data_IF_212387819420
#
_entry.id   IF_212387819420
#
_cell.length_a   1.000
_cell.length_b   1.000
_cell.length_c   1.000
_cell.angle_alpha   90.00
_cell.angle_beta   90.00
_cell.angle_gamma   90.00
#
_symmetry.space_group_name_H-M   'P 1'
#
loop_
_entity.id
_entity.type
_entity.pdbx_description
1 polymer ?
#
# COMPACT_ATOMS: atom_id res chain seq x y z
N UNK A 1 -59.60 41.90 -16.98
CA UNK A 1 -59.44 42.75 -17.83
C UNK A 1 -58.24 44.00 -17.43
N UNK A 2 -57.02 43.85 -18.29
CA UNK A 2 -56.24 45.20 -18.19
C UNK A 2 -55.83 45.57 -17.36
N UNK A 3 -53.89 45.58 -17.63
CA UNK A 3 -53.48 46.24 -17.62
C UNK A 3 -53.59 48.01 -16.32
N UNK A 4 -51.95 48.64 -16.50
CA UNK A 4 -50.98 48.33 -16.54
C UNK A 4 -49.92 49.12 -15.98
N UNK A 5 -48.70 49.27 -15.57
CA UNK A 5 -47.63 50.44 -15.62
C UNK A 5 -47.42 51.09 -14.03
N UNK A 6 -45.92 50.61 -13.47
CA UNK A 6 -45.03 51.00 -13.22
C UNK A 6 -45.14 52.51 -12.30
N UNK A 7 -44.15 52.64 -11.03
CA UNK A 7 -43.02 53.06 -10.80
C UNK A 7 -42.07 52.39 -9.38
N UNK A 8 -40.78 51.76 -9.87
CA UNK A 8 -39.55 52.02 -9.56
C UNK A 8 -39.54 53.00 -8.44
N UNK A 9 -38.68 52.35 -7.24
CA UNK A 9 -37.84 52.93 -6.44
C UNK A 9 -36.67 51.47 -6.17
N UNK A 10 -35.77 51.82 -6.27
CA UNK A 10 -34.17 50.81 -5.51
C UNK A 10 -34.37 51.44 -4.58
N UNK A 11 -33.67 50.52 -3.99
CA UNK A 11 -33.57 50.78 -2.26
C UNK A 11 -32.34 48.82 -2.64
N UNK A 12 -31.10 49.75 -2.78
CA UNK A 12 -29.76 48.78 -2.66
C UNK A 12 -29.95 48.85 -1.15
N UNK A 13 -30.91 47.72 -0.28
CA UNK A 13 -29.79 47.11 1.12
C UNK A 13 -29.04 45.99 0.96
N UNK A 14 -27.46 46.68 0.97
CA UNK A 14 -26.55 46.57 1.53
C UNK A 14 -26.79 44.75 2.75
N UNK A 15 -26.72 44.01 2.23
CA UNK A 15 -26.59 42.90 2.67
C UNK A 15 -25.26 42.50 3.36
N UNK A 16 -24.79 43.40 4.73
CA UNK A 16 -23.82 43.28 5.16
C UNK A 16 -24.21 41.12 5.48
N UNK A 17 -23.47 40.36 4.52
CA UNK A 17 -23.62 38.88 4.99
C UNK A 17 -22.46 39.28 5.69
N UNK A 18 -23.08 39.00 7.21
CA UNK A 18 -21.76 38.80 8.84
C UNK A 18 -21.33 37.31 8.37
N UNK A 19 -20.27 37.22 7.60
CA UNK A 19 -19.15 36.23 7.85
C UNK A 19 -19.23 35.78 9.50
N UNK A 20 -19.83 35.01 10.13
CA UNK A 20 -19.65 33.97 11.36
C UNK A 20 -18.28 34.07 11.61
N UNK A 21 -17.50 34.57 12.73
CA UNK A 21 -16.37 33.96 12.75
C UNK A 21 -16.07 32.37 13.52
N UNK A 22 -17.18 31.87 13.52
CA UNK A 22 -17.64 30.65 14.25
C UNK A 22 -17.34 29.81 13.14
N UNK A 23 -17.67 30.06 11.74
CA UNK A 23 -17.42 29.16 10.46
C UNK A 23 -15.88 29.50 10.03
N UNK A 24 -15.23 30.48 10.32
CA UNK A 24 -14.04 30.30 10.03
C UNK A 24 -13.11 29.21 11.35
N UNK A 25 -13.67 29.17 12.27
CA UNK A 25 -13.12 28.48 13.22
C UNK A 25 -13.33 27.21 13.15
N UNK A 26 -14.13 26.94 12.87
CA UNK A 26 -15.01 25.02 12.74
C UNK A 26 -13.94 24.70 11.47
N UNK A 27 -13.83 25.44 10.12
CA UNK A 27 -12.63 25.46 9.21
C UNK A 27 -11.34 25.17 9.50
N UNK A 28 -11.26 26.42 10.35
CA UNK A 28 -9.88 26.18 11.12
C UNK A 28 -9.27 24.55 11.90
N UNK A 29 -10.29 24.28 12.87
CA UNK A 29 -10.30 22.68 13.68
C UNK A 29 -10.53 21.66 12.96
N UNK A 30 -11.31 21.70 11.71
CA UNK A 30 -11.18 20.36 10.41
C UNK A 30 -10.03 20.42 10.11
N UNK A 31 -9.25 21.81 9.74
CA UNK A 31 -8.28 21.51 8.55
C UNK A 31 -7.32 21.18 9.72
N UNK A 32 -7.06 21.73 10.50
CA UNK A 32 -6.10 20.71 11.84
C UNK A 32 -6.01 19.24 11.86
N UNK A 33 -7.54 19.14 12.69
CA UNK A 33 -7.98 17.59 12.47
C UNK A 33 -7.48 16.71 11.05
N UNK A 34 -7.72 17.52 10.02
CA UNK A 34 -7.06 16.88 8.83
C UNK A 34 -5.56 16.08 8.62
N UNK A 35 -5.25 17.83 8.86
CA UNK A 35 -3.45 18.03 9.26
C UNK A 35 -3.02 16.93 10.32
N UNK A 36 -3.57 16.84 11.18
CA UNK A 36 -3.64 15.62 12.09
C UNK A 36 -3.51 14.17 11.96
N UNK A 37 -4.48 13.91 10.79
CA UNK A 37 -5.04 12.88 10.40
C UNK A 37 -3.86 12.31 9.19
N UNK A 38 -3.44 13.57 8.53
CA UNK A 38 -2.34 13.57 7.65
C UNK A 38 -0.93 13.00 7.94
N UNK A 39 -0.71 13.68 9.15
CA UNK A 39 0.34 12.88 10.12
C UNK A 39 0.64 12.20 10.83
N UNK A 40 -0.95 11.51 10.67
CA UNK A 40 -0.81 10.28 11.09
C UNK A 40 -1.25 9.09 10.79
N UNK A 41 -1.19 8.87 9.10
CA UNK A 41 -0.98 8.38 8.24
C UNK A 41 -2.43 8.19 7.00
N UNK A 42 -3.46 9.28 7.10
CA UNK A 42 -5.05 9.69 6.82
C UNK A 42 -5.26 10.04 6.20
N UNK A 43 -3.83 11.24 5.36
CA UNK A 43 -3.90 11.95 4.56
C UNK A 43 -3.74 11.37 3.20
N UNK A 44 -5.10 11.66 2.44
CA UNK A 44 -4.96 10.99 0.96
C UNK A 44 -3.39 11.61 0.15
N UNK A 45 -2.37 11.41 0.75
CA UNK A 45 -1.06 11.52 -0.09
C UNK A 45 -1.20 10.75 -1.51
N UNK A 46 -0.10 11.15 -2.02
CA UNK A 46 0.16 10.64 -4.06
C UNK A 46 0.10 9.10 -4.05
N UNK A 47 -0.13 8.24 -2.77
CA UNK A 47 0.13 6.76 -2.91
C UNK A 47 -1.40 6.33 -2.80
N UNK A 48 -2.09 6.86 -1.08
CA UNK A 48 -3.54 6.76 -1.76
C UNK A 48 -4.75 7.72 -2.88
N UNK A 49 -3.78 8.44 -3.69
CA UNK A 49 -4.37 8.79 -4.54
C UNK A 49 -4.45 7.63 -5.88
N UNK A 50 -3.49 6.71 -5.69
CA UNK A 50 -3.95 5.30 -6.40
C UNK A 50 -5.08 4.35 -5.99
N UNK A 51 -5.33 4.35 -4.24
CA UNK A 51 -6.51 3.94 -3.99
C UNK A 51 -7.67 4.80 -4.30
N UNK A 52 -7.49 6.30 -4.32
CA UNK A 52 -8.88 7.01 -4.34
C UNK A 52 -8.92 7.25 -6.18
N UNK A 53 -8.07 7.00 -6.88
CA UNK A 53 -8.61 7.21 -8.25
C UNK A 53 -8.84 5.87 -8.91
N UNK A 54 -8.85 4.78 -8.13
CA UNK A 54 -9.64 3.41 -8.83
C UNK A 54 -10.90 3.89 -7.51
N UNK A 55 -11.03 5.05 -7.04
CA UNK A 55 -12.84 5.24 -6.53
C UNK A 55 -13.20 6.18 -7.36
N UNK A 56 -12.58 7.23 -7.79
CA UNK A 56 -13.25 8.15 -8.76
C UNK A 56 -14.05 7.49 -9.48
N UNK A 57 -14.12 6.33 -10.51
CA UNK A 57 -15.25 5.94 -11.19
C UNK A 57 -16.69 5.40 -10.69
N UNK A 58 -16.76 5.95 -9.35
CA UNK A 58 -17.76 5.94 -8.22
C UNK A 58 -18.32 7.33 -8.08
N UNK A 59 -17.53 8.74 -8.18
CA UNK A 59 -17.89 10.10 -8.43
C UNK A 59 -18.34 10.24 -6.46
N UNK A 60 -17.49 9.76 -5.76
CA UNK A 60 -17.83 9.75 -4.61
C UNK A 60 -18.05 10.84 -4.17
N UNK A 61 -19.08 11.79 -3.19
CA UNK A 61 -18.98 13.06 -2.71
C UNK A 61 -18.80 13.54 -1.60
N UNK A 62 -18.12 12.69 -0.60
CA UNK A 62 -18.06 12.99 0.71
C UNK A 62 -17.18 11.63 1.00
N UNK A 63 -16.31 11.68 1.91
CA UNK A 63 -15.50 10.55 2.69
C UNK A 63 -15.14 10.15 4.29
N UNK A 64 -15.48 9.61 5.40
CA UNK A 64 -15.48 9.37 6.59
C UNK A 64 -14.32 8.51 6.85
N UNK A 65 -12.96 7.80 7.15
CA UNK A 65 -12.46 7.42 8.35
C UNK A 65 -13.30 6.18 9.21
N UNK A 66 -13.99 5.24 9.10
CA UNK A 66 -14.39 4.48 10.16
C UNK A 66 -13.32 3.89 10.94
N UNK A 67 -12.71 3.49 12.43
CA UNK A 67 -11.86 2.94 12.66
C UNK A 67 -12.14 1.39 13.24
N UNK A 68 -12.35 0.46 12.24
CA UNK A 68 -12.93 -0.87 12.56
C UNK A 68 -12.30 -1.95 13.07
N UNK A 69 -10.53 -1.94 13.17
CA UNK A 69 -9.58 -2.92 13.35
C UNK A 69 -9.83 -4.07 12.66
N UNK A 70 -10.76 -4.12 11.28
CA UNK A 70 -10.91 -5.09 10.58
C UNK A 70 -12.49 -5.22 10.82
N UNK A 71 -12.96 -5.86 9.85
CA UNK A 71 -14.08 -6.21 8.58
C UNK A 71 -14.45 -7.75 9.00
N UNK A 72 -15.49 -8.25 9.29
CA UNK A 72 -15.77 -9.97 9.24
C UNK A 72 -17.48 -9.39 7.86
N UNK A 73 -16.78 -10.38 6.66
CA UNK A 73 -17.41 -10.55 5.75
C UNK A 73 -18.34 -11.61 5.43
N UNK A 74 -19.81 -11.60 5.79
CA UNK A 74 -20.49 -13.15 5.86
C UNK A 74 -22.01 -12.83 4.93
N UNK A 75 -22.58 -14.18 4.43
CA UNK A 75 -23.47 -14.31 3.97
C UNK A 75 -24.37 -14.63 4.87
N UNK A 76 -25.34 -13.84 5.62
CA UNK A 76 -26.92 -13.61 6.08
C UNK A 76 -27.95 -14.86 4.96
N UNK A 77 -29.30 -15.45 5.39
CA UNK A 77 -30.10 -15.96 4.74
C UNK A 77 -31.01 -14.74 3.97
N UNK A 78 -31.26 -13.82 5.63
CA UNK A 78 -32.21 -13.28 5.43
C UNK A 78 -31.76 -11.64 4.47
N UNK A 79 -30.55 -11.23 4.79
CA UNK A 79 -29.31 -9.68 4.11
C UNK A 79 -28.73 -9.45 3.44
N UNK A 80 -28.28 -11.39 3.19
CA UNK A 80 -27.55 -11.65 1.96
C UNK A 80 -26.07 -10.81 2.38
N UNK A 81 -25.24 -10.17 1.79
CA UNK A 81 -23.66 -9.88 2.24
C UNK A 81 -24.01 -8.96 3.59
N UNK A 82 -23.25 -9.17 4.49
CA UNK A 82 -23.25 -8.52 5.69
C UNK A 82 -22.07 -8.42 6.10
N UNK A 83 -21.41 -7.07 6.63
CA UNK A 83 -20.15 -6.76 6.79
C UNK A 83 -20.36 -6.38 8.39
N UNK A 84 -19.53 -6.68 9.25
CA UNK A 84 -19.50 -6.51 10.78
C UNK A 84 -17.63 -5.65 11.13
N UNK A 85 -17.98 -4.43 11.63
CA UNK A 85 -16.72 -4.42 12.60
C UNK A 85 -16.07 -4.99 13.12
N UNK A 86 -14.91 -5.35 13.61
CA UNK A 86 -14.07 -6.48 14.46
C UNK A 86 -14.59 -6.16 15.90
N UNK A 87 -14.92 -4.93 16.28
CA UNK A 87 -15.41 -4.35 17.45
C UNK A 87 -16.64 -4.66 17.70
N UNK A 88 -17.84 -4.72 16.57
CA UNK A 88 -18.70 -4.85 16.49
C UNK A 88 -19.70 -3.82 16.87
N UNK A 89 -19.31 -2.61 16.47
CA UNK A 89 -19.69 -1.27 16.81
C UNK A 89 -20.77 -0.83 15.11
N UNK A 90 -19.97 -1.58 14.21
CA UNK A 90 -20.73 -0.76 13.18
C UNK A 90 -21.31 -2.37 12.29
N UNK A 91 -22.34 -2.68 12.00
CA UNK A 91 -22.66 -3.50 10.70
C UNK A 91 -23.25 -3.23 9.56
N UNK A 92 -23.00 -3.76 8.55
CA UNK A 92 -23.68 -2.91 7.05
C UNK A 92 -24.47 -3.91 6.29
N UNK A 93 -25.54 -4.30 6.08
CA UNK A 93 -26.41 -5.05 5.88
C UNK A 93 -27.22 -4.45 4.40
N UNK A 94 -27.28 -5.71 3.35
CA UNK A 94 -27.59 -5.65 2.13
C UNK A 94 -27.07 -5.01 0.77
N UNK A 95 -25.54 -4.90 0.98
CA UNK A 95 -24.68 -4.01 0.42
C UNK A 95 -24.22 -4.90 -0.61
N UNK A 96 -24.00 -4.28 -1.22
CA UNK A 96 -23.42 -4.99 -3.01
C UNK A 96 -21.34 -5.05 -2.43
N UNK A 97 -20.61 -5.84 -2.60
CA UNK A 97 -19.30 -6.07 -2.28
C UNK A 97 -19.00 -5.71 -3.87
N UNK A 98 -18.06 -4.85 -3.79
CA UNK A 98 -16.88 -4.74 -5.13
C UNK A 98 -15.49 -5.04 -4.64
N UNK A 99 -14.56 -5.76 -5.66
CA UNK A 99 -13.20 -5.89 -5.53
C UNK A 99 -12.71 -4.43 -6.71
N UNK A 100 -12.24 -3.80 -5.56
CA UNK A 100 -11.73 -2.49 -6.41
C UNK A 100 -10.70 -2.82 -7.26
N UNK A 101 -9.70 -3.51 -6.66
CA UNK A 101 -8.36 -3.67 -7.66
C UNK A 101 -8.93 -4.46 -9.12
N UNK A 102 -9.74 -5.54 -9.06
CA UNK A 102 -10.29 -5.92 -10.28
C UNK A 102 -11.33 -5.56 -10.76
N UNK A 103 -12.21 -4.56 -10.04
CA UNK A 103 -13.36 -3.44 -10.71
C UNK A 103 -14.74 -4.41 -10.93
N UNK A 104 -14.81 -5.05 -10.12
CA UNK A 104 -15.64 -6.63 -10.06
C UNK A 104 -16.54 -6.51 -9.42
N UNK A 105 -17.88 -6.76 -9.33
CA UNK A 105 -18.67 -7.16 -8.05
C UNK A 105 -18.85 -8.25 -8.01
N UNK A 106 -18.71 -8.57 -6.42
CA UNK A 106 -18.54 -9.82 -5.80
C UNK A 106 -19.98 -10.07 -5.17
N UNK A 107 -20.62 -11.28 -5.90
CA UNK A 107 -21.51 -11.75 -5.21
C UNK A 107 -21.78 -13.12 -4.47
N UNK A 108 -20.82 -13.62 -4.46
CA UNK A 108 -20.84 -14.89 -2.99
C UNK A 108 -19.87 -14.89 -2.39
N UNK A 109 -19.56 -15.68 -1.44
CA UNK A 109 -18.24 -15.57 -1.00
C UNK A 109 -17.35 -16.12 -1.44
N UNK A 110 -17.91 -17.18 -2.32
CA UNK A 110 -17.18 -18.19 -3.04
C UNK A 110 -16.69 -17.45 -4.42
N UNK A 111 -17.22 -15.91 -4.71
CA UNK A 111 -16.26 -15.50 -5.60
C UNK A 111 -14.87 -15.04 -5.16
N UNK A 112 -14.70 -14.40 -3.87
CA UNK A 112 -13.97 -14.17 -3.15
C UNK A 112 -12.71 -15.20 -2.82
N UNK A 113 -13.55 -16.58 -2.47
CA UNK A 113 -12.37 -17.30 -2.16
C UNK A 113 -11.70 -17.74 -3.57
N UNK A 114 -12.24 -18.13 -4.97
CA UNK A 114 -12.00 -17.26 -6.08
C UNK A 114 -10.19 -16.45 -5.93
N UNK A 115 -10.66 -15.44 -5.53
CA UNK A 115 -9.66 -14.62 -5.72
C UNK A 115 -9.34 -13.61 -4.07
N UNK A 116 -9.14 -15.07 -3.62
CA UNK A 116 -8.78 -14.45 -2.16
C UNK A 116 -7.55 -13.73 -2.11
N UNK A 117 -6.45 -14.71 -2.93
CA UNK A 117 -5.00 -13.65 -2.87
C UNK A 117 -4.87 -13.11 -4.28
N UNK A 118 -3.84 -12.17 -4.26
CA UNK A 118 -3.94 -10.71 -5.25
C UNK A 118 -2.52 -11.08 -5.66
N UNK A 119 -2.59 -11.99 -6.81
CA UNK A 119 -1.16 -12.21 -7.65
C UNK A 119 -0.19 -10.72 -8.05
N UNK A 120 0.87 -10.81 -7.65
CA UNK A 120 1.58 -9.92 -7.96
C UNK A 120 1.61 -8.93 -9.09
N UNK A 121 1.38 -9.60 -10.73
CA UNK A 121 1.24 -9.38 -11.63
C UNK A 121 -0.53 -8.41 -11.50
N UNK A 122 -1.14 -8.45 -10.98
CA UNK A 122 -2.29 -7.84 -10.66
C UNK A 122 -2.62 -6.43 -9.31
N UNK A 123 -1.15 -5.99 -8.54
CA UNK A 123 -1.43 -5.63 -8.09
C UNK A 123 -1.17 -3.96 -8.93
N UNK A 124 -2.07 -2.72 -7.79
CA UNK A 124 -2.04 -1.65 -8.54
C UNK A 124 -0.70 -0.94 -9.09
N UNK A 125 0.49 -1.19 -8.39
CA UNK A 125 1.84 -0.87 -8.84
C UNK A 125 2.70 -2.19 -8.54
N UNK A 126 3.13 -2.20 -9.68
CA UNK A 126 4.07 -3.46 -10.00
C UNK A 126 5.45 -3.33 -8.98
N UNK A 127 5.39 -4.40 -8.95
CA UNK A 127 6.93 -4.07 -7.52
C UNK A 127 8.37 -3.87 -8.54
N UNK A 128 8.45 -3.20 -9.54
CA UNK A 128 9.29 -2.60 -10.44
C UNK A 128 9.34 -1.38 -10.15
N UNK A 129 8.28 -0.74 -9.84
CA UNK A 129 7.79 0.58 -9.55
C UNK A 129 8.47 1.13 -7.99
N UNK A 130 8.76 -0.16 -7.33
CA UNK A 130 9.79 0.42 -6.14
C UNK A 130 10.89 0.69 -5.80
N UNK A 131 11.47 0.60 -4.95
CA UNK A 131 12.97 0.25 -4.86
C UNK A 131 13.28 -1.64 -4.95
N UNK A 132 13.56 -1.48 -6.23
CA UNK A 132 13.24 -2.77 -6.05
C UNK A 132 14.89 -3.34 -6.81
N UNK A 133 15.46 -5.02 -6.02
CA UNK A 133 16.32 -4.94 -6.50
C UNK A 133 16.60 -6.68 -7.00
N UNK A 134 16.49 -7.04 -8.38
CA UNK A 134 16.44 -8.27 -8.60
C UNK A 134 17.09 -9.28 -8.56
N UNK A 135 17.12 -10.67 -7.96
CA UNK A 135 17.73 -10.99 -7.54
C UNK A 135 17.74 -12.65 -8.05
N UNK A 136 18.69 -13.29 -7.97
CA UNK A 136 18.66 -14.84 -8.48
C UNK A 136 18.92 -15.00 -9.81
N UNK A 137 18.17 -16.20 -10.37
CA UNK A 137 18.29 -16.40 -12.17
C UNK A 137 17.33 -15.99 -12.97
N UNK A 138 17.89 -15.17 -14.07
CA UNK A 138 17.05 -14.38 -14.80
C UNK A 138 16.27 -15.39 -15.58
N UNK A 139 16.22 -16.17 -16.00
CA UNK A 139 16.16 -17.31 -17.21
C UNK A 139 15.04 -17.80 -16.09
N UNK A 140 14.66 -17.82 -14.87
CA UNK A 140 12.93 -18.30 -14.33
C UNK A 140 12.22 -17.02 -14.40
N UNK A 141 11.09 -17.51 -14.19
CA UNK A 141 9.76 -16.67 -14.11
C UNK A 141 10.07 -16.34 -12.24
N UNK A 142 9.18 -14.84 -11.61
CA UNK A 142 9.46 -14.56 -10.28
C UNK A 142 8.98 -15.53 -9.81
N UNK A 143 9.36 -16.00 -8.74
CA UNK A 143 8.60 -16.90 -8.18
C UNK A 143 8.03 -16.17 -6.22
N UNK A 144 8.49 -14.90 -6.24
CA UNK A 144 8.00 -14.07 -4.85
C UNK A 144 8.67 -12.52 -5.25
N UNK A 145 8.59 -12.05 -4.16
CA UNK A 145 8.62 -10.28 -3.55
C UNK A 145 9.39 -10.65 -2.13
N UNK A 146 10.37 -10.35 -1.73
CA UNK A 146 11.10 -10.14 -0.47
C UNK A 146 11.11 -8.78 -0.42
N UNK A 147 9.88 -8.01 0.94
CA UNK A 147 10.43 -7.23 1.51
C UNK A 147 11.34 -7.34 2.90
N UNK A 148 12.74 -6.35 2.59
CA UNK A 148 14.04 -6.25 3.80
C UNK A 148 13.55 -5.05 4.38
N UNK A 149 14.66 -4.55 5.41
CA UNK A 149 15.18 -3.38 5.42
C UNK A 149 16.86 -3.72 5.54
N UNK A 150 17.06 -2.32 5.57
CA UNK A 150 19.03 -2.60 5.61
C UNK A 150 19.82 -2.34 6.95
N UNK A 151 19.15 -2.86 7.94
CA UNK A 151 19.51 -2.82 9.39
C UNK A 151 19.26 -4.59 10.03
N UNK A 152 18.56 -5.55 9.22
CA UNK A 152 17.27 -6.59 9.29
C UNK A 152 18.53 -7.91 9.33
N UNK A 153 19.35 -8.41 10.44
CA UNK A 153 20.20 -9.25 10.44
C UNK A 153 19.46 -10.60 9.55
N UNK A 154 18.33 -11.41 9.84
CA UNK A 154 17.77 -12.13 9.59
C UNK A 154 17.50 -11.56 7.75
N UNK A 155 17.72 -10.88 7.09
CA UNK A 155 17.07 -10.73 5.90
C UNK A 155 18.70 -10.51 5.48
N UNK A 156 19.47 -9.78 5.79
CA UNK A 156 20.90 -10.25 5.22
C UNK A 156 21.23 -12.01 5.26
N UNK A 157 21.04 -12.46 6.14
CA UNK A 157 21.57 -14.05 6.37
C UNK A 157 20.84 -14.70 5.43
N UNK A 158 19.56 -14.30 5.47
CA UNK A 158 18.58 -14.88 4.25
C UNK A 158 19.30 -14.84 3.14
N UNK A 159 19.68 -13.53 2.26
CA UNK A 159 20.19 -13.30 1.27
C UNK A 159 21.45 -14.07 0.80
N UNK A 160 22.28 -14.44 2.01
CA UNK A 160 23.38 -15.19 2.09
C UNK A 160 22.73 -16.47 1.20
N UNK A 161 22.21 -17.02 2.46
CA UNK A 161 21.84 -18.29 2.11
C UNK A 161 21.01 -18.61 0.25
N UNK A 162 19.92 -17.61 0.27
CA UNK A 162 19.59 -17.91 -1.16
C UNK A 162 20.76 -17.49 -2.53
N UNK A 163 21.85 -17.14 -2.30
CA UNK A 163 22.41 -17.18 -2.82
C UNK A 163 23.49 -18.01 -3.04
N UNK A 164 23.81 -18.81 -2.38
CA UNK A 164 23.91 -20.34 -2.35
C UNK A 164 23.21 -21.17 -3.44
N UNK A 165 21.76 -20.53 -3.59
CA UNK A 165 21.32 -21.04 -4.65
C UNK A 165 20.60 -20.76 -5.41
N UNK A 166 21.46 -19.90 -6.03
CA UNK A 166 20.96 -18.20 -6.96
C UNK A 166 20.51 -18.96 -7.90
N UNK A 167 20.71 -20.41 -8.78
CA UNK A 167 20.73 -20.80 -9.74
C UNK A 167 19.31 -21.20 -9.75
N UNK A 168 18.53 -21.88 -8.60
CA UNK A 168 17.33 -22.38 -8.75
C UNK A 168 15.90 -21.33 -8.18
N UNK A 169 16.56 -20.22 -7.52
CA UNK A 169 15.71 -18.66 -7.03
C UNK A 169 15.77 -17.68 -8.14
N UNK A 170 14.05 -16.86 -8.26
CA UNK A 170 14.35 -15.89 -8.76
C UNK A 170 13.39 -15.04 -7.75
N UNK A 171 13.55 -13.80 -7.12
CA UNK A 171 12.94 -13.19 -6.57
C UNK A 171 12.96 -11.38 -6.30
N UNK A 172 12.43 -10.94 -6.66
CA UNK A 172 12.48 -9.22 -6.54
C UNK A 172 12.67 -9.17 -5.01
N UNK A 173 13.47 -8.37 -4.50
CA UNK A 173 14.19 -7.65 -3.31
C UNK A 173 13.49 -6.20 -3.02
N UNK A 174 12.51 -6.09 -2.85
CA UNK A 174 11.85 -4.56 -1.82
C UNK A 174 12.50 -4.37 -1.17
N UNK A 175 13.08 -2.59 -0.70
CA UNK A 175 13.98 -2.53 -0.06
C UNK A 175 12.95 -1.44 0.62
N UNK A 176 12.58 -1.56 1.86
CA UNK A 176 11.80 -0.77 3.05
C UNK A 176 12.54 -0.03 3.77
N UNK A 177 12.09 1.48 3.93
CA UNK A 177 13.47 2.12 5.12
C UNK A 177 12.55 1.62 6.81
N UNK A 178 13.46 1.14 7.41
CA UNK A 178 13.29 0.99 9.11
C UNK A 178 13.15 2.63 9.24
N UNK A 179 12.45 2.65 10.80
CA UNK A 179 12.56 4.07 11.17
C UNK A 179 14.74 4.62 12.31
N UNK A 180 14.70 5.46 11.80
CA UNK A 180 16.11 6.32 12.20
C UNK A 180 17.24 6.25 11.00
N UNK A 181 17.87 5.89 11.34
CA UNK A 181 19.48 5.85 10.04
C UNK A 181 19.42 5.68 9.42
N UNK A 182 18.33 4.01 9.37
CA UNK A 182 18.17 3.33 8.27
C UNK A 182 17.17 3.59 7.18
N UNK A 183 16.06 4.60 7.70
CA UNK A 183 15.54 5.34 6.46
C UNK A 183 16.32 6.31 5.83
N UNK A 184 17.37 6.62 6.03
CA UNK A 184 18.18 7.93 5.64
C UNK A 184 18.91 7.09 4.40
N UNK A 185 19.54 5.99 5.10
CA UNK A 185 20.13 5.37 4.04
C UNK A 185 19.53 4.52 3.39
N UNK A 186 18.77 4.05 3.12
CA UNK A 186 17.78 3.78 2.10
C UNK A 186 17.52 5.08 0.90
N UNK A 187 17.13 6.20 1.46
CA UNK A 187 17.19 7.37 0.30
C UNK A 187 18.41 7.65 0.13
N UNK A 188 19.43 7.96 0.67
CA UNK A 188 20.90 8.10 0.72
C UNK A 188 21.39 7.14 -0.73
N UNK A 189 20.91 5.56 -0.60
CA UNK A 189 21.36 4.33 -1.81
C UNK A 189 20.20 5.03 -2.95
N UNK A 190 18.90 4.97 -2.91
CA UNK A 190 18.21 5.10 -4.08
C UNK A 190 18.81 6.33 -4.76
N UNK A 191 18.94 7.17 -4.12
CA UNK A 191 19.21 8.44 -4.74
C UNK A 191 20.63 8.04 -5.56
N UNK A 192 21.70 7.41 -5.28
CA UNK A 192 22.70 7.21 -5.53
C UNK A 192 22.89 6.36 -6.68
N UNK A 193 22.11 5.32 -6.69
CA UNK A 193 21.26 4.17 -7.84
C UNK A 193 20.72 5.29 -8.93
N UNK A 194 19.90 6.57 -8.84
CA UNK A 194 18.98 7.21 -9.46
C UNK A 194 20.12 7.74 -10.19
N UNK A 195 20.86 8.44 -9.68
CA UNK A 195 22.12 9.35 -9.92
C UNK A 195 23.12 8.73 -10.85
N UNK A 196 23.04 7.19 -10.63
CA UNK A 196 24.02 6.13 -11.93
C UNK A 196 25.67 6.03 -11.44
N UNK A 197 25.39 6.62 -9.56
CA UNK A 197 26.99 6.84 -8.90
C UNK A 197 27.22 5.27 -8.05
N UNK A 198 26.07 3.97 -8.41
CA UNK A 198 26.00 2.79 -7.68
C UNK A 198 24.91 2.42 -8.59
N UNK A 199 25.32 0.86 -8.61
CA UNK A 199 23.89 0.48 -9.37
C UNK A 199 23.26 -0.90 -8.04
N UNK A 200 21.89 -1.35 -8.46
CA UNK A 200 21.81 -2.26 -7.88
C UNK A 200 21.98 -3.25 -7.37
N UNK A 201 23.14 -4.20 -8.15
CA UNK A 201 24.45 -5.02 -8.33
C UNK A 201 25.29 -4.75 -7.14
N UNK A 202 25.91 -3.30 -6.94
CA UNK A 202 26.62 -2.89 -6.10
C UNK A 202 26.04 -3.20 -4.44
N UNK A 203 24.85 -2.35 -4.30
CA UNK A 203 23.68 -2.51 -3.01
C UNK A 203 23.67 -4.20 -2.95
N UNK A 204 23.55 -4.83 -3.72
CA UNK A 204 22.84 -6.62 -3.74
C UNK A 204 24.58 -6.96 -3.02
N UNK A 205 25.82 -6.20 -3.66
CA UNK A 205 26.86 -6.82 -3.30
C UNK A 205 27.55 -6.47 -2.13
N UNK A 206 26.74 -5.47 -1.11
CA UNK A 206 26.89 -4.57 -0.39
C UNK A 206 26.34 -6.04 1.11
N UNK A 207 24.94 -5.99 -0.02
CA UNK A 207 24.63 -6.86 1.63
C UNK A 207 24.94 -8.08 1.56
N UNK A 208 25.29 -8.71 0.89
CA UNK A 208 26.21 -9.93 0.60
C UNK A 208 27.51 -9.96 1.55
N UNK A 209 27.48 -9.19 1.78
CA UNK A 209 28.99 -8.70 2.42
C UNK A 209 30.04 -8.48 1.96
N UNK A 210 29.97 -8.50 0.36
CA UNK A 210 31.25 -8.86 -0.49
C UNK A 210 32.16 -7.19 -1.23
N UNK A 211 31.47 -6.07 -0.89
CA UNK A 211 31.44 -4.64 -1.41
C UNK A 211 33.05 -4.07 -0.89
N UNK A 212 33.84 -3.98 -1.84
CA UNK A 212 34.24 -2.50 -1.67
C UNK A 212 33.72 -1.45 -0.82
N UNK A 213 34.48 -0.69 -0.47
CA UNK A 213 33.56 0.61 0.75
C UNK A 213 32.61 0.84 -0.25
N UNK A 214 31.25 0.58 -0.66
CA UNK A 214 30.40 1.42 -0.81
C UNK A 214 30.18 2.52 -0.68
N UNK A 215 30.66 3.13 0.84
CA UNK A 215 29.95 4.05 1.21
C UNK A 215 30.71 5.43 0.58
N UNK A 216 32.09 5.23 0.24
CA UNK A 216 32.78 6.46 -0.64
C UNK A 216 31.94 6.54 -1.85
N UNK A 217 31.17 5.91 -2.50
CA UNK A 217 30.06 6.12 -4.17
C UNK A 217 28.93 6.86 -3.51
N UNK A 218 28.31 6.76 -2.21
CA UNK A 218 27.07 7.38 -2.32
C UNK A 218 27.67 8.96 -2.16
N UNK A 219 25.98 9.38 -2.58
CA UNK A 219 25.33 11.10 -2.40
C UNK A 219 25.70 11.16 -1.11
N UNK A 220 26.56 12.31 -0.70
CA UNK A 220 26.43 12.55 0.61
C UNK A 220 24.88 13.14 1.49
N UNK A 221 24.39 13.22 2.74
CA UNK A 221 22.91 13.44 3.64
C UNK A 221 22.39 14.68 2.85
N UNK A 222 23.75 15.87 3.10
CA UNK A 222 23.24 17.30 2.48
C UNK A 222 23.21 17.60 1.09
N UNK A 223 24.04 16.67 0.57
CA UNK A 223 23.72 16.49 -0.88
C UNK A 223 22.50 15.85 -2.15
N UNK A 224 21.51 15.58 -0.76
CA UNK A 224 20.08 14.93 -1.36
C UNK A 224 19.24 15.90 -2.04
N UNK A 225 19.39 16.64 -2.86
CA UNK A 225 18.09 17.67 -3.03
C UNK A 225 17.72 17.21 -4.38
N UNK A 226 16.40 17.14 -4.72
CA UNK A 226 15.82 17.12 -5.94
C UNK A 226 15.55 15.07 -6.02
N UNK A 227 15.87 14.59 -5.43
CA UNK A 227 15.41 13.15 -4.90
C UNK A 227 14.72 12.85 -4.75
N UNK A 228 13.63 12.69 -5.78
CA UNK A 228 12.02 11.98 -5.38
C UNK A 228 12.61 10.60 -4.53
N UNK A 229 11.67 10.28 -3.49
CA UNK A 229 11.80 9.37 -2.87
C UNK A 229 10.18 8.26 -3.26
N UNK A 230 9.26 8.90 -4.56
CA UNK A 230 8.41 7.90 -4.89
C UNK A 230 8.25 6.74 -4.44
N UNK A 231 9.38 5.70 -5.36
CA UNK A 231 9.53 4.29 -5.18
C UNK A 231 9.81 3.68 -4.18
N UNK A 232 10.46 4.64 -2.74
CA UNK A 232 10.80 4.01 -1.51
C UNK A 232 9.09 4.26 -1.04
N UNK A 233 8.39 5.18 -1.24
CA UNK A 233 7.12 5.18 -0.84
C UNK A 233 5.98 4.06 -1.18
N UNK A 234 6.11 3.42 -2.71
CA UNK A 234 5.31 2.48 -3.42
C UNK A 234 5.90 1.37 -2.58
N UNK A 235 7.09 1.20 -2.34
CA UNK A 235 7.34 0.37 -2.01
C UNK A 235 6.71 -0.69 -0.59
N UNK A 236 6.42 1.03 0.30
CA UNK A 236 5.53 0.62 1.65
C UNK A 236 4.14 0.56 1.31
N UNK A 237 3.69 1.02 0.29
CA UNK A 237 2.65 0.58 -0.17
C UNK A 237 1.89 -0.65 -1.07
N UNK A 238 2.75 -1.33 -1.42
CA UNK A 238 2.79 -2.49 -2.02
C UNK A 238 2.60 -3.55 -0.57
N UNK A 239 3.84 -2.98 0.34
CA UNK A 239 4.00 -4.01 1.41
C UNK A 239 2.65 -4.02 2.02
N UNK A 240 1.77 -2.98 2.31
CA UNK A 240 0.50 -2.57 2.96
C UNK A 240 -0.71 -3.72 2.24
N UNK A 241 -0.75 -3.39 1.22
CA UNK A 241 -1.75 -4.01 -0.08
C UNK A 241 -1.54 -5.00 0.47
N UNK A 242 -0.41 -6.03 0.28
CA UNK A 242 -0.28 -7.46 1.02
C UNK A 242 -0.21 -7.92 2.82
N UNK A 243 -0.85 -6.57 3.30
CA UNK A 243 -0.43 -7.14 4.95
C UNK A 243 0.45 -7.15 5.32
N UNK A 244 1.90 -6.52 4.86
CA UNK A 244 3.33 -7.04 5.25
C UNK A 244 3.56 -6.29 6.36
N UNK A 245 3.19 -7.45 7.77
CA UNK A 245 3.29 -6.79 9.12
C UNK A 245 4.75 -6.80 10.09
N UNK A 246 5.71 -6.86 9.37
CA UNK A 246 6.86 -6.87 9.67
C UNK A 246 8.22 -7.13 8.51
N UNK A 247 9.15 -7.05 8.84
CA UNK A 247 10.43 -7.42 8.23
C UNK A 247 11.54 -8.93 8.61
N UNK A 248 12.11 -9.43 8.18
CA UNK A 248 11.73 -9.54 6.37
C UNK A 248 10.77 -10.37 6.24
N UNK A 249 10.22 -10.34 4.97
CA UNK A 249 8.49 -10.95 4.51
C UNK A 249 8.72 -11.17 2.86
N UNK A 250 7.74 -11.88 2.92
CA UNK A 250 7.75 -12.47 1.64
C UNK A 250 6.35 -12.71 0.75
N UNK A 251 6.28 -11.98 -0.27
CA UNK A 251 5.23 -12.47 -1.43
C UNK A 251 4.99 -13.35 -2.36
N UNK A 252 4.54 -14.66 -2.53
CA UNK A 252 4.57 -14.84 -3.38
C UNK A 252 4.10 -14.59 -4.98
N UNK A 253 4.34 -15.47 -6.29
CA UNK A 253 4.04 -14.30 -7.52
C UNK A 253 2.05 -14.71 -7.27
N UNK A 254 1.47 -15.41 -6.89
CA UNK A 254 0.67 -15.49 -6.71
C UNK A 254 -0.41 -14.91 -5.95
N UNK A 255 0.36 -14.13 -4.49
CA UNK A 255 -0.16 -13.18 -3.52
C UNK A 255 -0.06 -13.96 -2.66
N UNK A 256 0.60 -14.82 -2.04
CA UNK A 256 0.56 -15.95 -0.62
C UNK A 256 1.56 -14.96 0.16
N UNK A 257 0.78 -14.07 1.36
CA UNK A 257 1.81 -13.81 2.62
C UNK A 257 2.85 -15.05 2.97
N UNK A 258 3.87 -15.00 3.56
CA UNK A 258 4.78 -15.38 4.24
C UNK A 258 4.77 -14.61 5.42
N UNK A 259 4.16 -15.15 6.72
CA UNK A 259 4.66 -14.38 8.02
C UNK A 259 6.07 -14.69 8.45
N UNK A 260 6.74 -13.65 7.72
CA UNK A 260 8.34 -13.41 8.01
C UNK A 260 8.90 -14.40 6.96
N UNK A 261 9.94 -14.90 7.06
CA UNK A 261 10.72 -16.11 6.12
C UNK A 261 10.36 -17.33 6.37
N UNK A 262 9.93 -17.99 4.92
CA UNK A 262 9.83 -19.48 5.39
C UNK A 262 10.97 -20.19 5.81
N UNK A 263 10.83 -21.11 7.07
CA UNK A 263 12.26 -21.76 6.91
C UNK A 263 12.90 -22.78 5.90
N UNK A 264 11.24 -24.06 5.26
CA UNK A 264 11.86 -23.70 3.86
C UNK A 264 11.14 -23.34 2.52
N UNK A 265 11.91 -22.39 2.19
CA UNK A 265 11.76 -21.43 1.04
C UNK A 265 10.89 -22.12 0.01
N UNK A 266 11.55 -23.31 -0.90
CA UNK A 266 11.47 -23.94 -1.58
C UNK A 266 9.96 -25.18 -1.57
N UNK A 267 9.73 -25.34 -0.30
CA UNK A 267 8.67 -26.38 -0.07
C UNK A 267 7.47 -25.59 0.10
N UNK A 268 7.58 -23.88 0.48
CA UNK A 268 6.52 -22.74 0.77
C UNK A 268 6.48 -22.35 -0.51
N UNK A 269 6.99 -22.39 -1.71
CA UNK A 269 6.48 -22.10 -3.20
C UNK A 269 5.59 -22.89 -4.02
N UNK A 270 5.61 -24.40 -2.76
CA UNK A 270 4.94 -25.24 -3.66
C UNK A 270 3.60 -25.58 -2.68
N UNK A 271 3.06 -24.71 -1.56
CA UNK A 271 1.96 -24.99 -0.76
C UNK A 271 0.82 -24.70 -1.22
N UNK A 272 -0.01 -25.13 -1.46
CA UNK A 272 -1.36 -25.62 -1.73
C UNK A 272 -2.36 -24.67 -0.77
N UNK A 273 -2.79 -23.39 -0.63
CA UNK A 273 -3.62 -22.71 0.31
C UNK A 273 -5.12 -23.16 0.02
N UNK A 274 -5.42 -23.36 -1.14
CA UNK A 274 -7.02 -23.08 -1.27
C UNK A 274 -7.64 -24.46 0.08
N UNK A 275 -7.29 -25.69 0.28
CA UNK A 275 -7.68 -26.13 1.66
C UNK A 275 -7.80 -25.57 2.72
N UNK A 276 -7.56 -24.49 2.66
CA UNK A 276 -7.46 -23.17 4.07
C UNK A 276 -9.06 -22.62 3.86
N UNK A 277 -9.13 -22.05 2.27
CA UNK A 277 -10.49 -21.36 1.76
C UNK A 277 -11.23 -21.62 1.88
N UNK A 278 -11.53 -23.51 2.17
CA UNK A 278 -12.96 -24.29 2.27
C UNK A 278 -13.48 -23.61 3.22
N UNK A 279 -15.01 -23.51 3.10
CA UNK A 279 -16.26 -22.91 3.46
C UNK A 279 -16.13 -24.19 4.54
N UNK A 280 -15.92 -23.45 5.98
CA UNK A 280 -16.01 -24.21 7.57
C UNK A 280 -16.86 -24.87 7.79
N UNK A 281 -18.36 -24.50 6.79
CA UNK A 281 -19.97 -25.18 7.26
C UNK A 281 -19.88 -26.38 6.73
N UNK A 282 -19.06 -26.65 5.93
CA UNK A 282 -19.28 -27.35 4.69
C UNK A 282 -18.42 -29.03 5.56
N UNK A 283 -19.64 -29.52 5.79
CA UNK A 283 -18.68 -31.24 6.69
C UNK A 283 -18.48 -31.73 5.66
#
# INVERSE_FOLDING_TARGET
MRKLLIKLLACIALLHSTHSAAADKYDAEAAALTRAAAENGLALNQSSRGLVSQLSPYQPKDAVYLPTGGIFLFEDQRSGFTLVTTTGRYSFSEGKVYDVLRKKQVHSISDIRESYFLPLNEAPFKPEDAFTIQFGNPSLKRQAVIFISLDCQDCIDFLKKMNEEREVVRFDIVILPSPGDSAKRVKQMWCSVKAGKITNYDILQSLLGKSKDINNRLIPHENLKDCSVEPIVTGLYLASIYNVQGIPSVVREDGVLGNGLPTDYKNWLKLNLQPLLKNPFNK
#
